data_IF_595441306549
#
_entry.id   IF_595441306549
#
_cell.length_a   1.000
_cell.length_b   1.000
_cell.length_c   1.000
_cell.angle_alpha   90.00
_cell.angle_beta   90.00
_cell.angle_gamma   90.00
#
_symmetry.space_group_name_H-M   'P 1'
#
loop_
_entity.id
_entity.type
_entity.pdbx_description
1 polymer ?
#
# COMPACT_ATOMS: atom_id res chain seq x y z
N UNK A 1 3.51 10.31 21.43
CA UNK A 1 2.42 10.54 20.53
C UNK A 1 1.84 11.73 21.98
N UNK A 2 1.27 12.66 20.68
CA UNK A 2 0.52 13.79 21.81
C UNK A 2 -1.20 12.97 21.31
N UNK A 3 -1.79 13.84 22.50
CA UNK A 3 -3.03 13.09 22.50
C UNK A 3 -4.13 13.36 21.17
N UNK A 4 -3.83 14.02 20.36
CA UNK A 4 -4.32 14.63 19.33
C UNK A 4 -4.02 13.83 17.91
N UNK A 5 -2.64 13.15 18.19
CA UNK A 5 -2.53 12.59 17.01
C UNK A 5 -3.12 11.21 17.31
N UNK A 6 -3.08 10.06 18.29
CA UNK A 6 -4.44 9.74 19.24
C UNK A 6 -5.68 9.50 18.51
N UNK A 7 -6.51 10.55 19.04
CA UNK A 7 -7.85 11.12 18.37
C UNK A 7 -7.93 10.85 16.86
N UNK A 8 -7.04 11.39 16.30
CA UNK A 8 -6.73 11.21 14.58
C UNK A 8 -6.42 9.68 14.44
N UNK A 9 -6.11 8.97 14.76
CA UNK A 9 -6.02 7.37 14.86
C UNK A 9 -7.25 6.65 14.56
N UNK A 10 -7.83 6.94 15.88
CA UNK A 10 -9.11 6.70 16.16
C UNK A 10 -10.59 6.79 15.20
N UNK A 11 -10.46 8.40 14.68
CA UNK A 11 -11.32 8.65 13.81
C UNK A 11 -10.87 7.89 12.36
N UNK A 12 -9.14 7.99 12.35
CA UNK A 12 -9.26 7.04 11.17
C UNK A 12 -10.16 5.66 10.86
N UNK A 13 -9.89 5.01 12.17
CA UNK A 13 -10.74 3.85 11.99
C UNK A 13 -11.82 3.49 12.24
N UNK A 14 -12.78 4.78 12.34
CA UNK A 14 -14.39 4.77 12.68
C UNK A 14 -14.97 5.23 11.43
N UNK A 15 -13.82 6.33 11.12
CA UNK A 15 -13.83 6.46 9.69
C UNK A 15 -13.76 5.49 8.22
N UNK A 16 -12.40 4.31 8.45
CA UNK A 16 -12.85 3.30 8.03
C UNK A 16 -13.67 1.99 7.92
N UNK A 17 -14.05 2.01 8.78
CA UNK A 17 -15.19 0.94 9.39
C UNK A 17 -16.69 1.35 9.34
N UNK A 18 -16.78 2.98 9.01
CA UNK A 18 -18.16 3.30 7.86
C UNK A 18 -17.98 3.54 6.81
N UNK A 19 -16.95 2.75 6.33
CA UNK A 19 -16.64 3.28 4.86
C UNK A 19 -16.34 4.57 3.86
N UNK A 20 -16.32 5.00 4.87
CA UNK A 20 -15.78 6.65 4.51
C UNK A 20 -14.32 6.72 4.19
N UNK A 21 -13.76 6.31 2.82
CA UNK A 21 -12.33 6.34 2.85
C UNK A 21 -11.30 7.23 2.24
N UNK A 22 -12.33 8.42 1.76
CA UNK A 22 -11.31 9.30 1.50
C UNK A 22 -11.19 10.48 2.95
N UNK A 23 -12.10 10.31 3.37
CA UNK A 23 -12.23 10.94 5.14
C UNK A 23 -11.17 10.10 6.04
N UNK A 24 -11.45 8.87 5.95
CA UNK A 24 -9.82 8.06 6.57
C UNK A 24 -8.51 8.06 6.40
N UNK A 25 -8.18 8.31 5.10
CA UNK A 25 -6.92 8.99 4.27
C UNK A 25 -7.03 10.52 5.01
N UNK A 26 -8.19 11.34 5.23
CA UNK A 26 -7.78 12.79 5.32
C UNK A 26 -7.31 13.22 6.96
N UNK A 27 -7.40 12.00 7.61
CA UNK A 27 -6.91 11.57 9.21
C UNK A 27 -5.43 11.19 9.37
N UNK A 28 -4.74 10.26 8.49
CA UNK A 28 -3.59 9.48 8.86
C UNK A 28 -3.04 10.91 7.36
N UNK A 29 -3.42 11.39 6.90
CA UNK A 29 -2.72 12.65 5.80
C UNK A 29 -2.44 13.74 7.20
N UNK A 30 -2.97 13.86 7.94
CA UNK A 30 -2.78 15.11 8.80
C UNK A 30 -2.25 14.70 10.06
N UNK A 31 -1.56 13.30 10.23
CA UNK A 31 -0.60 12.83 10.94
C UNK A 31 0.53 13.09 10.64
N UNK A 32 0.63 12.88 9.02
CA UNK A 32 1.89 12.80 8.55
C UNK A 32 2.22 13.92 8.34
N UNK A 33 1.18 14.89 8.13
CA UNK A 33 1.59 16.79 7.90
C UNK A 33 1.75 17.32 9.27
N UNK A 34 1.42 16.76 10.23
CA UNK A 34 1.91 16.98 12.02
C UNK A 34 3.61 16.44 11.93
N UNK A 35 4.19 15.95 10.65
CA UNK A 35 5.21 15.12 10.76
C UNK A 35 5.42 14.01 11.93
N UNK A 36 4.53 13.85 12.69
CA UNK A 36 4.27 12.02 13.35
C UNK A 36 4.04 11.43 12.94
N UNK A 37 3.73 11.14 11.43
CA UNK A 37 3.33 9.72 10.40
C UNK A 37 4.58 9.20 10.57
N UNK A 38 4.04 7.65 11.12
CA UNK A 38 4.99 6.33 11.26
C UNK A 38 4.71 5.55 9.77
N UNK A 39 5.73 4.50 9.20
CA UNK A 39 5.39 3.46 8.52
C UNK A 39 4.12 3.23 8.12
N UNK A 40 3.75 2.56 9.25
CA UNK A 40 2.27 2.11 9.34
C UNK A 40 1.24 3.33 8.57
N UNK A 41 1.52 4.13 8.64
CA UNK A 41 0.42 5.27 8.31
C UNK A 41 0.57 5.36 6.55
N UNK A 42 1.44 5.74 6.17
CA UNK A 42 1.95 5.66 4.73
C UNK A 42 1.83 4.22 4.02
N UNK A 43 1.62 2.96 4.79
CA UNK A 43 1.22 1.97 4.23
C UNK A 43 -0.25 1.90 4.16
N UNK A 44 -0.96 2.39 5.45
CA UNK A 44 -2.56 1.91 5.27
C UNK A 44 -2.76 3.15 4.43
N UNK A 45 -2.46 4.28 3.91
CA UNK A 45 -2.62 5.25 3.06
C UNK A 45 -3.09 4.63 1.92
N UNK A 46 -1.32 4.21 1.41
CA UNK A 46 -1.48 3.35 0.36
C UNK A 46 -1.69 2.13 0.23
N UNK A 47 -2.50 1.24 0.97
CA UNK A 47 -3.82 0.41 0.93
C UNK A 47 -4.92 0.87 0.79
N UNK A 48 -5.39 1.81 1.08
CA UNK A 48 -6.96 2.06 1.25
C UNK A 48 -6.86 3.06 -0.30
N UNK A 49 -5.81 3.44 -0.84
CA UNK A 49 -5.57 4.20 -2.49
C UNK A 49 -6.03 2.81 -2.98
N UNK A 50 -5.35 1.92 -3.00
CA UNK A 50 -5.13 0.82 -3.59
C UNK A 50 -6.24 -0.50 -3.49
N UNK A 51 -6.63 -0.39 -2.36
CA UNK A 51 -8.49 -1.05 -2.43
C UNK A 51 -9.51 -0.16 -3.14
N UNK A 52 -9.32 1.21 -3.60
CA UNK A 52 -10.34 1.96 -4.32
C UNK A 52 -9.81 2.02 -6.09
N UNK A 53 -8.47 1.20 -6.20
CA UNK A 53 -7.99 1.36 -7.14
C UNK A 53 -7.67 2.36 -7.85
N UNK A 54 -7.45 3.18 -7.01
CA UNK A 54 -6.77 4.58 -7.47
C UNK A 54 -5.03 4.05 -7.06
N UNK A 55 -4.63 3.54 -8.19
CA UNK A 55 -3.24 3.08 -8.33
C UNK A 55 -2.38 4.04 -8.41
N UNK A 56 -2.52 5.26 -9.02
CA UNK A 56 -1.30 6.36 -9.09
C UNK A 56 -1.18 6.44 -7.95
N UNK A 57 -2.28 6.98 -7.18
CA UNK A 57 -1.49 7.48 -5.43
C UNK A 57 -1.48 6.06 -4.66
N UNK A 58 -2.04 5.35 -5.08
CA UNK A 58 -1.67 4.60 -4.02
C UNK A 58 0.52 3.72 -4.34
N UNK A 59 0.94 3.92 -5.38
CA UNK A 59 2.09 4.29 -5.90
C UNK A 59 2.36 5.02 -4.89
N UNK A 60 2.20 6.46 -5.13
CA UNK A 60 3.26 7.56 -4.79
C UNK A 60 3.67 7.45 -3.50
N UNK A 61 2.12 7.22 -2.63
CA UNK A 61 2.15 6.75 -0.58
C UNK A 61 3.12 5.55 -0.51
N UNK A 62 3.18 4.37 -1.31
CA UNK A 62 3.81 3.07 -1.02
C UNK A 62 5.34 3.43 -1.00
N UNK A 63 5.30 4.33 -2.30
CA UNK A 63 7.09 4.58 -2.40
C UNK A 63 7.17 5.38 -1.50
N UNK A 64 7.11 6.26 -0.96
CA UNK A 64 6.95 7.15 0.25
C UNK A 64 7.63 6.08 1.66
N UNK A 65 6.27 5.31 1.57
CA UNK A 65 6.28 4.16 2.80
C UNK A 65 7.88 3.48 2.46
N UNK A 66 8.23 2.80 1.18
CA UNK A 66 9.50 1.92 0.78
C UNK A 66 10.85 2.84 1.15
N UNK A 67 10.38 4.00 0.71
CA UNK A 67 11.63 5.28 1.58
C UNK A 67 12.00 5.07 3.01
N UNK A 68 10.99 5.12 3.57
CA UNK A 68 11.05 5.48 5.21
C UNK A 68 11.87 4.13 5.56
N UNK A 69 10.97 2.88 4.96
CA UNK A 69 11.16 1.61 5.77
C UNK A 69 12.94 1.50 5.34
N UNK A 70 13.47 1.70 4.90
CA UNK A 70 14.57 1.38 4.29
C UNK A 70 15.66 2.07 5.46
N UNK A 71 15.42 3.89 5.97
CA UNK A 71 16.02 3.73 7.10
C UNK A 71 15.65 3.47 8.66
N UNK A 72 14.55 2.78 8.24
CA UNK A 72 13.70 2.52 9.86
C UNK A 72 14.27 0.66 9.93
N UNK A 73 14.77 0.13 8.92
CA UNK A 73 14.94 -1.58 8.77
C UNK A 73 14.08 -2.44 9.01
N UNK A 74 12.80 -1.68 8.52
CA UNK A 74 11.07 -2.31 9.29
C UNK A 74 10.95 -3.31 7.51
N UNK A 75 11.40 -4.68 7.78
CA UNK A 75 11.11 -5.36 6.63
C UNK A 75 9.81 -5.47 6.09
N UNK A 76 8.57 -5.51 7.37
CA UNK A 76 7.67 -5.84 6.85
C UNK A 76 6.28 -5.04 6.16
N UNK A 77 6.60 -4.07 6.35
CA UNK A 77 5.57 -2.82 6.04
C UNK A 77 6.31 -2.83 4.49
N UNK A 78 7.59 -2.63 3.97
CA UNK A 78 8.29 -3.04 2.71
C UNK A 78 7.30 -4.03 2.06
N UNK A 79 7.81 -5.42 2.29
CA UNK A 79 7.50 -6.36 1.98
C UNK A 79 5.81 -6.01 1.00
N UNK A 80 5.20 -5.87 1.97
CA UNK A 80 3.75 -5.74 1.56
C UNK A 80 3.38 -4.08 0.53
N UNK A 81 4.48 -3.44 1.27
CA UNK A 81 4.23 -2.04 -0.16
C UNK A 81 4.95 -2.67 -1.15
N UNK A 82 5.82 -3.15 -1.51
CA UNK A 82 6.60 -3.72 -2.29
C UNK A 82 5.10 -4.47 -3.41
N UNK A 83 4.86 -5.78 -2.64
CA UNK A 83 3.45 -6.51 -3.01
C UNK A 83 2.51 -5.47 -4.04
N UNK A 84 1.68 -4.61 -3.24
CA UNK A 84 1.07 -4.21 -3.70
C UNK A 84 1.36 -2.94 -4.66
N UNK A 85 2.49 -2.01 -4.71
CA UNK A 85 2.90 -1.11 -5.74
C UNK A 85 3.26 -2.07 -6.83
N UNK A 86 3.74 -3.34 -6.59
CA UNK A 86 4.20 -4.46 -7.83
C UNK A 86 2.78 -4.64 -8.74
N UNK A 87 1.81 -5.20 -7.60
CA UNK A 87 0.60 -4.99 -8.72
C UNK A 87 -0.23 -3.79 -8.81
N UNK A 88 -0.20 -2.45 -8.90
CA UNK A 88 -0.33 -1.23 -9.23
C UNK A 88 0.14 -0.99 -10.27
N UNK A 89 1.42 -1.06 -10.56
CA UNK A 89 2.62 -1.15 -11.43
C UNK A 89 1.79 -1.68 -12.72
N UNK A 90 1.62 -3.18 -12.76
CA UNK A 90 1.72 -4.09 -13.86
C UNK A 90 0.17 -3.50 -14.30
N UNK A 91 -1.05 -3.20 -13.64
CA UNK A 91 -2.18 -2.45 -13.99
C UNK A 91 -1.95 -1.40 -14.71
N UNK A 92 -1.22 -0.44 -14.69
CA UNK A 92 -0.60 0.44 -15.54
C UNK A 92 0.08 0.27 -16.22
N UNK A 93 0.46 -1.05 -16.35
CA UNK A 93 1.25 -1.38 -17.55
C UNK A 93 2.59 -0.82 -17.71
N UNK A 94 3.24 -0.69 -16.18
CA UNK A 94 4.80 -0.18 -16.06
C UNK A 94 5.61 -1.62 -15.85
N UNK A 95 6.29 -2.23 -16.22
CA UNK A 95 6.54 -3.47 -16.37
C UNK A 95 7.51 -3.72 -15.55
N UNK A 96 8.26 -2.32 -16.08
CA UNK A 96 9.75 -2.44 -15.86
C UNK A 96 10.28 -2.34 -14.27
N UNK A 97 8.80 -1.45 -14.08
CA UNK A 97 9.41 -0.82 -12.40
C UNK A 97 8.55 -2.08 -11.77
N UNK A 98 7.38 -2.41 -12.12
CA UNK A 98 6.92 -4.18 -11.35
C UNK A 98 8.11 -4.85 -11.07
N UNK A 99 8.90 -5.29 -12.06
CA UNK A 99 9.64 -6.43 -11.98
C UNK A 99 10.96 -6.09 -11.13
N UNK A 100 11.13 -4.70 -10.53
CA UNK A 100 12.31 -4.43 -10.41
C UNK A 100 11.36 -4.34 -8.52
N UNK A 101 10.38 -3.77 -8.15
CA UNK A 101 9.69 -4.01 -7.30
C UNK A 101 9.34 -5.91 -6.73
N UNK A 102 9.67 -6.41 -7.43
CA UNK A 102 8.98 -8.11 -7.69
C UNK A 102 10.29 -8.78 -6.72
N UNK A 103 11.81 -8.28 -7.04
CA UNK A 103 12.37 -8.97 -6.68
C UNK A 103 12.59 -8.60 -5.05
N UNK A 104 12.23 -7.53 -4.48
CA UNK A 104 12.47 -7.28 -2.87
C UNK A 104 11.12 -7.76 -2.11
N UNK A 105 10.64 -8.83 -3.16
CA UNK A 105 9.28 -9.47 -2.16
C UNK A 105 9.86 -10.80 -1.72
N UNK A 106 9.69 -11.08 -0.46
CA UNK A 106 9.99 -12.90 0.13
C UNK A 106 8.56 -13.63 -0.23
N UNK A 107 9.23 -14.61 -0.74
CA UNK A 107 8.35 -15.88 -1.33
C UNK A 107 6.97 -15.60 -0.68
N UNK A 108 7.00 -15.81 0.57
CA UNK A 108 5.86 -15.87 1.62
C UNK A 108 4.73 -14.59 1.75
N UNK A 109 5.13 -13.67 0.90
CA UNK A 109 4.57 -12.50 1.01
C UNK A 109 3.37 -12.53 0.59
N UNK A 110 1.80 -12.20 1.54
CA UNK A 110 0.92 -11.89 1.06
C UNK A 110 0.05 -11.20 1.66
N UNK A 111 -1.09 -10.51 1.31
CA UNK A 111 -1.67 -9.37 1.66
C UNK A 111 -3.04 -10.29 1.87
N UNK A 112 -3.93 -10.39 2.54
CA UNK A 112 -4.88 -11.02 2.76
C UNK A 112 -6.13 -10.43 3.13
N UNK A 113 -5.85 -9.15 3.66
CA UNK A 113 -7.22 -7.95 4.52
C UNK A 113 -7.44 -7.28 3.99
N UNK A 114 -7.36 -7.53 2.35
CA UNK A 114 -8.22 -6.21 1.63
C UNK A 114 -9.48 -6.47 1.16
N UNK A 115 -10.08 -5.60 1.88
CA UNK A 115 -11.76 -5.89 1.93
C UNK A 115 -12.52 -5.37 1.27
N UNK A 116 -12.06 -4.34 -0.07
CA UNK A 116 -13.05 -3.96 -0.91
C UNK A 116 -12.17 -4.17 -2.16
N UNK A 117 -11.00 -4.74 -2.15
CA UNK A 117 -10.39 -4.98 -3.39
C UNK A 117 -11.34 -6.24 -4.29
N UNK A 118 -11.26 -6.58 -5.43
CA UNK A 118 -11.80 -7.83 -6.18
C UNK A 118 -11.01 -9.10 -5.85
N UNK A 119 -9.65 -8.96 -5.93
CA UNK A 119 -8.77 -10.17 -5.15
C UNK A 119 -8.74 -10.10 -3.66
N UNK A 120 -9.03 -11.27 -3.07
CA UNK A 120 -9.44 -11.41 -1.58
C UNK A 120 -8.06 -11.60 -0.85
N UNK A 121 -6.63 -11.67 -1.96
CA UNK A 121 -5.42 -12.19 -1.59
C UNK A 121 -4.50 -11.66 -2.35
N UNK A 122 -3.82 -10.57 -2.47
CA UNK A 122 -2.88 -10.54 -3.15
C UNK A 122 -1.24 -10.84 -2.81
N UNK A 123 -0.90 -12.02 -3.63
CA UNK A 123 0.19 -12.77 -3.65
C UNK A 123 1.74 -12.35 -4.48
N UNK A 124 2.73 -12.82 -4.00
CA UNK A 124 4.09 -12.36 -4.77
C UNK A 124 3.67 -13.32 -6.09
N UNK A 125 3.14 -14.48 -5.90
CA UNK A 125 2.82 -15.69 -7.19
C UNK A 125 1.95 -14.93 -8.21
N UNK A 126 0.75 -14.36 -7.41
CA UNK A 126 -0.15 -13.62 -8.63
C UNK A 126 -0.27 -12.84 -8.94
N UNK A 127 1.19 -11.73 -8.25
CA UNK A 127 1.40 -10.49 -8.83
C UNK A 127 2.75 -11.35 -10.30
N UNK A 128 3.68 -12.46 -10.02
CA UNK A 128 4.23 -12.72 -10.99
C UNK A 128 3.25 -13.23 -12.08
N UNK A 129 2.55 -13.75 -12.15
CA UNK A 129 0.93 -14.46 -12.98
C UNK A 129 0.62 -13.35 -13.63
N UNK A 130 0.51 -12.29 -12.98
CA UNK A 130 0.12 -10.74 -14.05
C UNK A 130 0.41 -10.81 -14.77
N UNK A 131 2.10 -10.38 -14.57
CA UNK A 131 3.06 -9.78 -14.94
C UNK A 131 3.19 -10.35 -16.40
N UNK A 132 3.49 -12.00 -16.21
CA UNK A 132 3.87 -13.12 -17.09
C UNK A 132 2.42 -13.09 -18.11
N UNK A 133 1.35 -12.40 -17.90
CA UNK A 133 -0.07 -12.88 -18.77
C UNK A 133 -0.13 -11.40 -19.48
N UNK A 134 0.53 -10.38 -19.33
CA UNK A 134 0.49 -9.11 -19.89
C UNK A 134 1.68 -9.04 -20.67
N UNK A 135 2.85 -9.61 -20.50
CA UNK A 135 4.05 -9.91 -21.18
C UNK A 135 3.96 -10.64 -22.52
N UNK A 136 3.29 -12.13 -22.54
CA UNK A 136 2.75 -13.00 -23.11
C UNK A 136 1.97 -12.71 -24.50
N UNK A 137 1.33 -11.29 -24.03
CA UNK A 137 0.57 -10.78 -25.41
C UNK A 137 1.18 -10.03 -26.22
N UNK A 138 2.43 -9.99 -26.63
CA UNK A 138 3.22 -8.72 -26.83
C UNK A 138 4.26 -9.94 -27.46
#
# INVERSE_FOLDING_TARGET
MNDKNKELRERYHDAWEAGNIRESIGFLQEIIDNGEGDLSDYYSIGERYFECEEYENAIGILTICLQKGRELSNTWFQSCAYLLRAYALITLNKTDEARNDIQHIPDDTSVTWLYKHPESEISKLLVIQKLDALTAKH
#
